data_IF_483497678588
#
_entry.id   IF_483497678588
#
_cell.length_a   1.000
_cell.length_b   1.000
_cell.length_c   1.000
_cell.angle_alpha   90.00
_cell.angle_beta   90.00
_cell.angle_gamma   90.00
#
_symmetry.space_group_name_H-M   'P 1'
#
loop_
_entity.id
_entity.type
_entity.pdbx_description
1 polymer ?
#
# COMPACT_ATOMS: atom_id res chain seq x y z
N UNK A 1 9.19 7.07 1.41
CA UNK A 1 10.74 8.41 1.45
C UNK A 1 11.40 7.20 1.12
N UNK A 2 12.45 6.56 -0.02
CA UNK A 2 13.27 6.02 0.65
C UNK A 2 14.39 6.45 1.68
N UNK A 3 15.20 5.60 2.72
CA UNK A 3 15.93 6.06 3.52
C UNK A 3 17.05 7.16 3.40
N UNK A 4 17.85 7.91 4.38
CA UNK A 4 18.92 8.08 3.94
C UNK A 4 19.99 7.77 3.15
N UNK A 5 20.82 7.85 2.19
CA UNK A 5 22.25 7.89 1.47
C UNK A 5 22.26 6.84 1.85
N UNK A 6 22.65 6.56 2.67
CA UNK A 6 23.69 5.26 3.25
C UNK A 6 23.35 3.79 3.38
N UNK A 7 21.80 3.62 3.01
CA UNK A 7 21.44 2.38 3.17
C UNK A 7 20.60 1.81 1.59
N UNK A 8 20.95 2.69 0.72
CA UNK A 8 20.38 3.08 -0.74
C UNK A 8 21.57 2.40 -2.08
N UNK A 9 21.14 1.38 -2.88
CA UNK A 9 22.40 0.66 -3.78
C UNK A 9 21.92 0.95 -5.03
N UNK A 10 22.60 1.58 -5.85
CA UNK A 10 22.32 1.40 -7.24
C UNK A 10 21.93 0.09 -8.02
N UNK A 11 21.59 0.11 -8.65
CA UNK A 11 21.03 -1.27 -9.34
C UNK A 11 22.46 -1.59 -10.89
N UNK A 12 23.20 -2.36 -10.62
CA UNK A 12 24.06 -2.61 -12.13
C UNK A 12 23.79 -2.35 -12.78
N UNK A 13 24.11 -1.99 -13.73
CA UNK A 13 23.56 -1.54 -15.06
C UNK A 13 22.23 -0.71 -15.31
N UNK A 14 21.82 -0.57 -14.58
CA UNK A 14 20.38 1.01 -14.16
C UNK A 14 20.62 1.69 -13.69
N UNK A 15 21.37 2.47 -14.65
CA UNK A 15 21.67 3.87 -13.81
C UNK A 15 20.68 4.83 -13.34
N UNK A 16 19.33 4.24 -14.17
CA UNK A 16 18.09 5.42 -13.15
C UNK A 16 17.26 4.58 -12.26
N UNK A 17 18.00 3.41 -11.65
CA UNK A 17 17.11 2.53 -10.44
C UNK A 17 18.09 2.33 -9.51
N UNK A 18 17.52 2.63 -8.14
CA UNK A 18 18.10 2.60 -6.71
C UNK A 18 17.15 1.37 -6.32
N UNK A 19 17.87 0.62 -5.65
CA UNK A 19 17.08 -0.49 -4.08
C UNK A 19 17.57 0.10 -2.68
N UNK A 20 16.61 -0.31 -2.10
CA UNK A 20 16.97 -0.58 -0.56
C UNK A 20 16.24 -1.85 -0.27
N UNK A 21 16.86 -2.50 0.60
CA UNK A 21 16.04 -3.80 1.56
C UNK A 21 16.27 -3.47 2.88
N UNK A 22 14.96 -3.55 3.43
CA UNK A 22 14.31 -3.39 4.73
C UNK A 22 13.55 -4.34 5.37
N UNK A 23 14.54 -5.28 6.53
CA UNK A 23 14.15 -5.92 7.43
C UNK A 23 13.10 -5.64 7.93
N UNK A 24 12.19 -6.56 8.50
CA UNK A 24 11.60 -5.57 9.84
C UNK A 24 10.99 -4.25 9.38
N UNK A 25 10.33 -3.97 8.63
CA UNK A 25 9.50 -2.74 8.56
C UNK A 25 8.33 -3.11 9.05
N UNK A 26 7.75 -2.09 9.70
CA UNK A 26 6.01 -1.92 9.65
C UNK A 26 5.61 -1.27 8.58
N UNK A 27 4.72 -1.83 8.33
CA UNK A 27 3.27 -1.68 7.46
C UNK A 27 2.18 -1.12 7.88
N UNK A 28 1.24 -0.64 7.52
CA UNK A 28 0.24 0.24 7.86
C UNK A 28 -0.61 0.43 6.63
N UNK A 29 -1.14 -0.56 6.46
CA UNK A 29 -2.64 -0.62 5.75
C UNK A 29 -3.80 -0.05 6.54
N UNK A 30 -4.46 0.83 5.41
CA UNK A 30 -5.62 1.99 5.71
C UNK A 30 -6.44 1.72 4.74
N UNK A 31 -8.10 1.39 4.83
CA UNK A 31 -9.02 1.43 4.48
C UNK A 31 -9.84 2.26 4.58
N UNK A 32 -9.71 3.49 3.79
CA UNK A 32 -10.39 4.87 3.89
C UNK A 32 -11.90 4.64 3.47
N UNK A 33 -12.41 3.95 3.28
CA UNK A 33 -13.68 3.77 2.76
C UNK A 33 -13.94 4.43 0.93
N UNK A 34 -14.99 4.82 0.89
CA UNK A 34 -15.39 5.14 -0.37
C UNK A 34 -15.10 6.26 -0.63
N UNK A 35 -14.64 6.93 -1.63
CA UNK A 35 -13.64 8.55 -2.11
C UNK A 35 -13.17 8.76 -0.83
N UNK A 36 -12.62 8.20 -0.10
CA UNK A 36 -11.59 8.30 1.09
C UNK A 36 -12.28 9.34 2.45
N UNK A 37 -14.19 8.93 2.28
CA UNK A 37 -14.30 9.70 3.41
C UNK A 37 -14.31 8.94 4.76
N UNK A 38 -13.59 7.71 5.01
CA UNK A 38 -13.92 6.73 6.11
C UNK A 38 -14.94 5.42 6.69
N UNK A 39 -15.78 5.87 7.66
CA UNK A 39 -16.28 4.97 8.01
C UNK A 39 -17.34 5.25 8.95
N UNK A 40 -18.73 6.17 9.46
CA UNK A 40 -19.24 6.35 10.21
C UNK A 40 -19.34 4.83 11.05
N UNK A 41 -19.06 5.36 12.68
CA UNK A 41 -19.23 4.22 13.16
C UNK A 41 -20.19 4.54 14.63
N UNK A 42 -20.99 3.26 15.09
CA UNK A 42 -22.00 3.91 16.55
C UNK A 42 -20.89 3.51 17.50
N UNK A 43 -20.71 4.27 17.77
CA UNK A 43 -19.99 4.74 19.35
C UNK A 43 -20.27 3.58 20.94
N UNK A 44 -21.57 3.10 21.03
CA UNK A 44 -22.35 2.31 20.81
C UNK A 44 -21.92 0.70 20.91
N UNK A 45 -22.40 0.53 19.53
CA UNK A 45 -22.80 -0.62 19.36
C UNK A 45 -21.75 -1.51 17.92
N UNK A 46 -21.02 -0.27 17.54
CA UNK A 46 -19.80 -0.82 16.46
C UNK A 46 -20.20 -1.25 15.67
N UNK A 47 -21.57 -0.38 15.17
CA UNK A 47 -22.19 -0.67 13.72
C UNK A 47 -21.68 0.59 12.80
N UNK A 48 -20.75 -0.11 11.24
CA UNK A 48 -20.26 0.89 11.09
C UNK A 48 -21.09 0.70 9.24
N UNK A 49 -20.92 1.66 8.99
CA UNK A 49 -21.39 1.97 7.28
C UNK A 49 -19.99 2.93 6.74
N UNK A 50 -19.63 2.71 5.25
CA UNK A 50 -18.66 3.56 4.49
C UNK A 50 -19.16 4.73 4.47
N UNK A 51 -18.37 6.03 4.57
CA UNK A 51 -18.88 7.33 4.65
C UNK A 51 -18.79 8.34 5.81
N UNK A 52 -19.10 9.48 5.58
CA UNK A 52 -19.26 10.48 6.53
C UNK A 52 -20.35 10.82 7.28
N UNK A 53 -21.37 10.62 6.38
CA UNK A 53 -23.06 10.64 6.71
C UNK A 53 -23.57 9.50 8.34
N UNK A 54 -23.83 10.12 9.54
CA UNK A 54 -24.64 9.69 10.07
C UNK A 54 -25.47 9.19 10.40
N UNK A 55 -26.54 9.66 9.28
CA UNK A 55 -28.19 9.57 9.08
C UNK A 55 -27.79 7.85 8.63
N UNK A 56 -27.09 7.74 7.61
CA UNK A 56 -27.14 5.79 7.18
C UNK A 56 -27.18 4.99 7.73
N UNK A 57 -26.96 5.51 9.22
CA UNK A 57 -26.81 4.24 10.42
C UNK A 57 -27.84 4.08 10.83
N UNK A 58 -28.99 4.88 10.39
CA UNK A 58 -30.69 4.82 11.11
C UNK A 58 -31.35 3.63 9.80
N UNK A 59 -30.90 3.53 8.90
CA UNK A 59 -31.57 2.62 7.79
C UNK A 59 -30.38 1.24 7.89
N UNK A 60 -29.89 0.63 9.08
CA UNK A 60 -29.03 -0.39 8.86
C UNK A 60 -29.14 -1.74 10.29
N UNK A 61 -29.58 -2.42 9.98
CA UNK A 61 -29.83 -3.37 11.46
C UNK A 61 -29.02 -3.43 11.83
N UNK A 62 -29.13 -2.71 13.62
CA UNK A 62 -28.09 -2.62 13.87
C UNK A 62 -27.92 -3.65 15.17
N UNK A 63 -26.83 -4.32 15.56
CA UNK A 63 -26.87 -5.21 16.46
C UNK A 63 -27.16 -4.78 17.78
N UNK A 64 -28.11 -5.75 18.77
CA UNK A 64 -28.18 -5.86 20.13
C UNK A 64 -27.27 -5.47 20.83
N UNK A 65 -27.03 -4.44 22.05
CA UNK A 65 -26.13 -3.84 22.86
C UNK A 65 -25.59 -5.11 23.81
N UNK A 66 -26.84 -5.94 24.07
CA UNK A 66 -26.24 -7.03 24.44
C UNK A 66 -26.92 -8.19 24.92
N UNK A 67 -26.23 -9.15 25.05
CA UNK A 67 -26.50 -10.53 24.63
C UNK A 67 -28.08 -10.83 25.77
N UNK A 68 -27.95 -10.59 26.82
CA UNK A 68 -29.03 -10.34 28.01
C UNK A 68 -30.20 -9.39 27.85
N UNK A 69 -29.89 -7.99 26.85
CA UNK A 69 -30.91 -7.19 26.59
C UNK A 69 -31.18 -7.27 25.23
N UNK A 70 -32.09 -7.83 24.51
CA UNK A 70 -32.00 -7.88 23.12
C UNK A 70 -32.84 -6.79 22.78
N UNK A 71 -32.63 -5.67 23.19
CA UNK A 71 -33.29 -4.51 22.88
C UNK A 71 -32.23 -3.67 21.92
N UNK A 72 -32.65 -3.29 20.62
CA UNK A 72 -31.16 -2.80 19.76
C UNK A 72 -30.86 -1.33 19.80
N UNK A 73 -29.74 -1.28 19.16
CA UNK A 73 -29.43 -0.18 19.80
C UNK A 73 -30.10 0.80 18.56
N UNK A 74 -30.23 2.10 19.51
CA UNK A 74 -30.89 3.55 19.05
C UNK A 74 -29.82 4.72 19.10
N UNK A 75 -28.47 4.36 19.68
CA UNK A 75 -27.97 5.53 19.99
C UNK A 75 -27.36 6.45 19.03
N UNK A 76 -27.33 7.67 18.68
CA UNK A 76 -27.46 8.63 17.56
C UNK A 76 -25.99 8.94 17.87
N UNK A 77 -24.75 8.82 18.70
CA UNK A 77 -23.64 9.11 18.75
C UNK A 77 -22.55 8.07 17.80
N UNK A 78 -21.90 9.02 17.01
CA UNK A 78 -21.51 8.55 15.92
C UNK A 78 -19.88 9.08 15.80
N UNK A 79 -19.00 8.57 15.35
CA UNK A 79 -17.87 8.65 15.27
C UNK A 79 -17.15 8.17 13.72
N UNK A 80 -16.32 9.20 12.83
CA UNK A 80 -15.94 8.69 11.53
C UNK A 80 -14.18 8.35 11.75
N UNK A 81 -14.14 7.14 11.11
CA UNK A 81 -12.93 6.25 11.48
C UNK A 81 -12.09 6.04 9.98
N UNK A 82 -10.99 5.47 9.96
CA UNK A 82 -10.59 4.79 9.14
C UNK A 82 -10.24 3.13 9.45
N UNK A 83 -10.62 2.57 8.97
CA UNK A 83 -10.22 1.08 9.31
C UNK A 83 -9.07 0.63 9.10
N UNK A 84 -8.23 -0.32 9.93
CA UNK A 84 -7.03 -0.57 9.28
C UNK A 84 -6.22 -1.09 10.34
N UNK A 85 -5.26 -1.98 9.71
CA UNK A 85 -4.10 -2.96 10.54
C UNK A 85 -2.48 -2.43 10.26
N UNK A 86 -1.80 -3.00 10.91
CA UNK A 86 -0.32 -2.79 11.14
C UNK A 86 0.21 -3.94 11.50
N UNK A 87 1.72 -4.87 10.56
CA UNK A 87 2.06 -5.12 10.38
C UNK A 87 3.83 -5.20 10.17
N UNK A 88 4.92 -6.04 11.00
CA UNK A 88 6.12 -5.92 10.85
C UNK A 88 6.33 -7.07 9.68
N UNK A 89 7.37 -6.65 8.39
CA UNK A 89 8.03 -8.04 7.83
C UNK A 89 8.56 -7.22 7.05
N UNK A 90 9.40 -7.66 5.93
CA UNK A 90 10.53 -7.59 5.16
C UNK A 90 10.23 -6.78 3.94
N UNK A 91 10.75 -6.10 3.51
CA UNK A 91 10.78 -4.78 2.48
C UNK A 91 11.71 -4.73 1.19
N UNK A 92 11.75 -4.80 0.17
CA UNK A 92 12.00 -4.15 -1.11
C UNK A 92 11.59 -3.02 -1.54
N UNK A 93 12.23 -2.17 -1.46
CA UNK A 93 11.81 -0.41 -2.97
C UNK A 93 13.08 -0.46 -3.93
N UNK A 94 12.42 -0.53 -4.46
CA UNK A 94 13.24 -0.47 -5.87
C UNK A 94 12.44 1.45 -6.50
N UNK A 95 13.56 2.52 -6.74
CA UNK A 95 13.12 3.46 -6.92
C UNK A 95 14.05 3.98 -8.30
N UNK A 96 12.30 4.33 -9.35
CA UNK A 96 12.74 4.39 -10.67
C UNK A 96 13.00 5.73 -10.59
N UNK A 97 13.86 6.24 -11.28
CA UNK A 97 13.87 7.83 -11.52
C UNK A 97 13.73 8.44 -13.28
N UNK A 98 12.40 9.20 -13.40
CA UNK A 98 11.79 9.44 -14.43
C UNK A 98 12.52 10.29 -14.90
N UNK A 99 13.02 10.09 -16.76
CA UNK A 99 13.29 11.21 -17.61
C UNK A 99 12.12 12.46 -17.91
N UNK A 100 12.10 13.53 -17.55
CA UNK A 100 11.25 15.00 -17.44
C UNK A 100 11.32 15.12 -18.72
N UNK A 101 12.19 14.63 -19.71
CA UNK A 101 11.77 15.26 -20.94
C UNK A 101 10.69 14.14 -22.03
N UNK A 102 10.45 12.74 -21.53
CA UNK A 102 9.81 12.02 -22.03
C UNK A 102 8.40 12.12 -21.35
N UNK A 103 8.19 12.59 -20.11
CA UNK A 103 7.03 12.64 -19.22
C UNK A 103 6.13 13.72 -19.59
N UNK A 104 7.11 15.22 -19.53
CA UNK A 104 6.37 16.34 -19.74
C UNK A 104 5.32 17.14 -20.88
N UNK A 105 5.93 16.11 -22.08
CA UNK A 105 4.96 15.78 -23.03
C UNK A 105 3.45 15.45 -22.90
N UNK A 106 3.21 14.84 -21.82
CA UNK A 106 2.10 14.57 -21.52
C UNK A 106 1.03 15.24 -21.23
N UNK A 107 -0.16 15.59 -21.09
CA UNK A 107 -0.97 16.65 -20.25
C UNK A 107 -1.92 15.90 -19.45
N UNK A 108 -1.67 14.33 -19.47
CA UNK A 108 -2.15 13.58 -18.14
C UNK A 108 -1.29 12.56 -17.36
N UNK A 109 -0.46 13.53 -17.48
CA UNK A 109 0.93 12.59 -16.91
C UNK A 109 0.69 12.04 -15.60
N UNK A 110 0.13 12.60 -14.36
CA UNK A 110 -0.11 12.03 -13.02
C UNK A 110 -0.98 10.69 -13.89
N UNK A 111 -2.30 10.69 -13.98
CA UNK A 111 -2.98 9.85 -14.31
C UNK A 111 -2.18 8.58 -15.07
N UNK A 112 -1.39 9.22 -16.07
CA UNK A 112 -0.40 8.14 -16.84
C UNK A 112 0.58 7.11 -16.36
N UNK A 113 1.43 8.09 -15.21
CA UNK A 113 2.31 7.57 -14.47
C UNK A 113 2.15 6.78 -13.07
N UNK A 114 0.51 7.00 -12.88
CA UNK A 114 -0.15 6.17 -12.04
C UNK A 114 -0.17 4.95 -12.11
N UNK A 115 -0.91 4.42 -13.61
CA UNK A 115 -1.25 3.68 -14.24
C UNK A 115 0.26 2.72 -14.68
N UNK A 116 1.00 3.42 -14.76
CA UNK A 116 2.17 2.88 -15.16
C UNK A 116 2.96 2.33 -14.63
N UNK A 117 2.86 2.86 -12.83
CA UNK A 117 3.44 2.83 -11.24
C UNK A 117 2.61 1.22 -11.16
N UNK A 118 1.27 1.63 -11.20
CA UNK A 118 0.80 0.00 -10.68
C UNK A 118 1.08 -0.90 -11.76
N UNK A 119 1.23 -0.53 -13.03
CA UNK A 119 2.12 -2.62 -14.33
C UNK A 119 2.78 -2.51 -13.53
N UNK A 120 3.90 -2.04 -13.26
CA UNK A 120 5.26 -1.99 -13.34
C UNK A 120 5.59 -2.82 -12.13
N UNK A 121 4.55 -2.23 -10.85
CA UNK A 121 4.75 -2.77 -9.74
C UNK A 121 4.39 -4.25 -9.72
N UNK A 122 2.82 -4.64 -10.61
CA UNK A 122 2.86 -5.89 -10.44
C UNK A 122 3.60 -7.04 -11.35
N UNK A 123 3.98 -6.06 -12.15
CA UNK A 123 5.28 -6.71 -13.42
C UNK A 123 6.15 -6.91 -12.65
N UNK A 124 6.52 -6.40 -11.39
CA UNK A 124 7.89 -7.12 -10.89
C UNK A 124 7.60 -7.90 -9.74
N UNK A 125 5.91 -7.71 -9.05
CA UNK A 125 5.54 -8.66 -8.41
C UNK A 125 5.52 -10.14 -8.68
N UNK A 126 4.81 -10.30 -9.61
CA UNK A 126 5.01 -11.47 -10.81
C UNK A 126 6.34 -12.15 -11.24
N UNK A 127 7.05 -11.62 -11.64
CA UNK A 127 8.35 -12.27 -11.90
C UNK A 127 8.66 -12.09 -10.87
N UNK A 128 8.95 -11.59 -9.47
CA UNK A 128 9.72 -11.98 -7.85
C UNK A 128 9.35 -13.62 -7.70
N UNK A 129 7.95 -13.61 -7.86
CA UNK A 129 7.00 -14.46 -7.79
C UNK A 129 8.04 -16.34 -8.32
N UNK A 130 8.12 -15.97 -9.71
CA UNK A 130 8.46 -17.16 -10.72
C UNK A 130 9.90 -17.49 -10.32
N UNK A 131 10.91 -16.19 -10.21
CA UNK A 131 11.97 -16.26 -9.63
C UNK A 131 12.31 -16.81 -8.67
N UNK A 132 11.29 -16.77 -7.67
CA UNK A 132 11.51 -17.50 -6.07
C UNK A 132 10.91 -18.60 -6.33
N UNK A 133 10.15 -18.87 -7.61
CA UNK A 133 8.80 -20.46 -7.28
C UNK A 133 8.66 -20.44 -5.82
N UNK A 134 7.32 -19.39 -5.70
CA UNK A 134 6.56 -19.18 -4.77
C UNK A 134 5.29 -18.82 -5.38
N UNK A 135 4.08 -18.95 -4.69
CA UNK A 135 3.07 -18.71 -4.81
C UNK A 135 2.40 -17.20 -4.55
N UNK A 136 1.59 -16.60 -5.97
CA UNK A 136 1.89 -15.03 -6.06
C UNK A 136 1.39 -14.00 -5.16
N UNK A 137 0.51 -14.65 -4.11
CA UNK A 137 0.23 -14.54 -2.70
C UNK A 137 1.28 -14.31 -1.47
N UNK A 138 2.78 -14.82 -2.05
CA UNK A 138 3.48 -14.45 -0.36
C UNK A 138 4.32 -12.90 -0.93
N UNK A 139 4.09 -12.63 -1.65
CA UNK A 139 4.56 -11.42 -1.78
C UNK A 139 3.64 -10.30 -2.39
N UNK A 140 3.05 -9.26 -1.43
CA UNK A 140 2.38 -8.08 -2.05
C UNK A 140 3.16 -6.92 -2.68
N UNK A 141 2.79 -5.97 -3.36
CA UNK A 141 3.23 -4.85 -3.94
C UNK A 141 2.57 -3.30 -3.45
N UNK A 142 3.17 -2.71 -3.93
CA UNK A 142 2.47 -1.43 -4.23
C UNK A 142 3.38 -0.21 -4.96
N UNK A 143 3.25 1.04 -4.98
CA UNK A 143 4.01 2.22 -5.35
C UNK A 143 3.79 3.32 -5.30
N UNK A 144 4.11 4.16 -5.93
CA UNK A 144 4.09 5.96 -5.00
C UNK A 144 4.65 6.50 -5.98
N UNK A 145 3.88 7.30 -6.97
CA UNK A 145 4.34 8.59 -7.52
C UNK A 145 4.97 10.07 -6.99
N UNK A 146 6.43 10.21 -7.18
CA UNK A 146 6.87 11.46 -6.39
C UNK A 146 7.38 12.44 -7.23
N UNK A 147 6.99 13.61 -7.24
CA UNK A 147 7.64 14.88 -7.59
C UNK A 147 8.35 15.84 -6.79
N UNK A 148 9.40 16.01 -6.99
CA UNK A 148 10.31 17.08 -6.24
C UNK A 148 11.18 17.60 -6.89
N UNK A 149 12.24 18.47 -6.25
CA UNK A 149 12.93 19.50 -6.38
C UNK A 149 14.46 18.39 -7.38
N UNK A 150 14.92 17.18 -7.35
CA UNK A 150 15.60 16.25 -7.93
C UNK A 150 14.82 15.68 -8.97
N UNK A 151 13.84 15.57 -9.30
CA UNK A 151 12.64 14.92 -9.85
C UNK A 151 11.64 14.41 -10.49
N UNK A 152 11.42 13.39 -10.76
CA UNK A 152 10.34 12.63 -11.03
C UNK A 152 10.70 11.01 -10.81
N UNK A 153 9.74 10.42 -9.76
CA UNK A 153 10.54 9.31 -9.17
C UNK A 153 9.10 8.01 -9.17
N UNK A 154 8.95 6.72 -9.81
CA UNK A 154 8.16 6.04 -9.03
C UNK A 154 8.73 4.68 -7.95
N UNK A 155 8.20 4.74 -7.20
CA UNK A 155 8.60 3.84 -6.45
C UNK A 155 7.88 2.79 -6.12
N UNK A 156 8.33 1.20 -6.09
CA UNK A 156 8.04 0.24 -6.03
C UNK A 156 8.40 -0.41 -4.82
N UNK A 157 7.36 -1.14 -4.12
CA UNK A 157 7.66 -1.35 -3.09
C UNK A 157 7.13 -3.03 -3.36
N UNK A 158 8.08 -3.92 -2.67
CA UNK A 158 7.31 -5.35 -2.43
C UNK A 158 7.79 -6.14 -1.20
N UNK A 159 6.74 -6.52 -0.57
CA UNK A 159 6.69 -6.68 0.71
C UNK A 159 6.32 -8.42 1.18
N UNK A 160 6.64 -8.87 2.10
CA UNK A 160 6.17 -10.19 2.15
C UNK A 160 4.98 -10.36 2.84
N UNK A 161 3.84 -10.71 2.41
CA UNK A 161 2.51 -11.00 2.66
C UNK A 161 2.43 -11.71 4.35
N UNK A 162 3.50 -12.57 4.74
CA UNK A 162 3.18 -12.72 6.24
C UNK A 162 3.89 -11.90 7.21
N UNK A 163 3.59 -11.53 8.52
CA UNK A 163 3.70 -10.96 9.40
C UNK A 163 4.88 -11.40 10.28
N UNK A 164 5.79 -10.71 10.39
CA UNK A 164 7.45 -11.18 10.40
C UNK A 164 8.55 -11.60 9.59
N UNK A 165 7.74 -11.43 7.97
CA UNK A 165 8.93 -11.89 6.86
C UNK A 165 8.50 -13.21 6.85
N UNK A 166 9.06 -13.30 5.63
CA UNK A 166 9.73 -14.89 5.28
C UNK A 166 10.64 -14.88 4.01
N UNK A 167 11.52 -13.42 4.51
CA UNK A 167 12.75 -13.49 4.10
C UNK A 167 12.60 -13.54 2.30
N UNK A 168 11.38 -13.61 1.53
CA UNK A 168 11.13 -13.41 0.40
C UNK A 168 11.79 -12.16 -0.59
N UNK A 169 11.32 -11.15 0.20
CA UNK A 169 11.11 -9.72 -0.49
C UNK A 169 13.20 -9.52 -0.48
N UNK A 170 13.70 -9.72 0.98
CA UNK A 170 15.52 -9.83 0.97
C UNK A 170 15.83 -10.53 0.02
N UNK A 171 15.63 -12.07 -0.65
CA UNK A 171 15.60 -12.59 -1.29
C UNK A 171 15.82 -12.19 -2.62
N UNK A 172 15.19 -11.27 -2.90
CA UNK A 172 15.05 -10.33 -4.39
C UNK A 172 16.15 -10.12 -4.90
N UNK A 173 17.08 -9.28 -3.66
CA UNK A 173 18.07 -8.28 -4.01
C UNK A 173 19.52 -9.13 -4.87
N UNK A 174 19.34 -10.28 -4.12
CA UNK A 174 20.31 -11.03 -5.51
C UNK A 174 20.00 -11.09 -5.95
N UNK A 175 18.56 -11.12 -6.83
CA UNK A 175 18.28 -11.73 -8.31
C UNK A 175 17.66 -10.34 -8.89
N UNK A 176 17.91 -9.29 -8.49
CA UNK A 176 17.10 -8.05 -8.93
C UNK A 176 17.33 -7.94 -10.53
N UNK A 177 18.62 -8.00 -10.89
CA UNK A 177 19.29 -7.79 -12.25
C UNK A 177 18.23 -9.10 -13.13
N UNK A 178 17.57 -9.83 -12.89
CA UNK A 178 17.08 -10.84 -13.93
C UNK A 178 15.28 -10.29 -14.15
N UNK A 179 14.83 -9.45 -12.86
CA UNK A 179 13.69 -9.15 -12.79
C UNK A 179 14.03 -7.88 -13.70
N UNK A 180 14.53 -7.05 -13.64
CA UNK A 180 14.60 -5.49 -14.67
C UNK A 180 15.08 -5.60 -15.76
#
# INVERSE_FOLDING_TARGET
>A
TLPDADDVTDVDGCANIRMAVRPNQRIIMLNKGVGGKGFTICCDCGAAMPGDDPVVLKDILRPYRSKFNKTRCRHTDTDNVNLGYDFVTDMLVLEFALDRQLIDINPQRNSWLNRAGQSLAEALRLAACQELDIEFTELVTGYRVRHNQNGDFVDVYLYDSLSSGAGYAVSIESSIQKLL
#
